data_IF_936232161228
#
_entry.id   IF_936232161228
#
_cell.length_a   1.000
_cell.length_b   1.000
_cell.length_c   1.000
_cell.angle_alpha   90.00
_cell.angle_beta   90.00
_cell.angle_gamma   90.00
#
_symmetry.space_group_name_H-M   'P 1'
#
loop_
_entity.id
_entity.type
_entity.pdbx_description
1 polymer ?
#
# COMPACT_ATOMS: atom_id res chain seq x y z
N UNK A 1 -9.44 -12.48 -14.57
CA UNK A 1 -9.06 -10.55 -14.43
C UNK A 1 -7.64 -10.90 -14.15
N UNK A 2 -6.92 -11.56 -13.98
CA UNK A 2 -5.22 -11.61 -13.92
C UNK A 2 -5.19 -11.11 -16.02
N UNK A 3 -6.15 -11.83 -16.57
CA UNK A 3 -5.53 -10.59 -18.44
C UNK A 3 -5.51 -9.26 -17.95
N UNK A 4 -6.21 -8.75 -17.34
CA UNK A 4 -6.64 -6.71 -17.01
C UNK A 4 -5.48 -6.76 -16.19
N UNK A 5 -5.58 -7.16 -15.39
CA UNK A 5 -4.15 -7.16 -14.06
C UNK A 5 -2.86 -6.83 -14.98
N UNK A 6 -2.40 -7.94 -15.76
CA UNK A 6 -1.45 -8.34 -16.27
C UNK A 6 -1.28 -7.94 -18.38
N UNK A 7 -2.45 -7.22 -18.77
CA UNK A 7 -2.62 -6.51 -19.79
C UNK A 7 -1.36 -5.96 -20.55
N UNK A 8 -0.48 -5.03 -19.72
CA UNK A 8 0.54 -4.29 -20.02
C UNK A 8 2.14 -5.05 -19.51
N UNK A 9 3.11 -5.46 -19.83
CA UNK A 9 4.13 -6.02 -19.07
C UNK A 9 4.57 -4.66 -18.34
N UNK A 10 5.52 -4.59 -16.98
CA UNK A 10 5.49 -3.41 -16.16
C UNK A 10 6.83 -3.50 -17.09
N UNK A 11 7.32 -3.49 -18.23
CA UNK A 11 8.20 -2.49 -19.00
C UNK A 11 7.84 -1.65 -19.74
N UNK A 12 6.18 -1.81 -20.09
CA UNK A 12 6.10 -0.70 -20.53
C UNK A 12 5.73 0.53 -20.45
N UNK A 13 6.99 1.60 -20.62
CA UNK A 13 7.08 2.84 -19.98
C UNK A 13 6.29 3.81 -20.38
N UNK A 14 6.26 5.18 -19.89
CA UNK A 14 5.22 5.92 -20.18
C UNK A 14 3.55 5.59 -20.35
N UNK A 15 3.33 5.04 -19.79
CA UNK A 15 1.77 4.71 -19.72
C UNK A 15 1.27 5.81 -19.72
N UNK A 16 0.16 6.82 -20.29
CA UNK A 16 -0.27 7.70 -20.15
C UNK A 16 -1.04 7.34 -18.80
N UNK A 17 -1.26 8.81 -18.28
CA UNK A 17 -1.72 9.10 -16.72
C UNK A 17 -2.10 10.09 -16.63
N UNK A 18 -3.16 10.33 -15.98
CA UNK A 18 -4.08 11.75 -15.07
C UNK A 18 -3.24 12.11 -14.03
N UNK A 19 -2.25 11.23 -13.57
CA UNK A 19 -1.64 11.62 -12.37
C UNK A 19 0.00 12.29 -12.42
N UNK A 20 0.61 13.22 -10.94
CA UNK A 20 1.58 13.96 -11.35
C UNK A 20 2.85 13.71 -11.73
N UNK A 21 2.95 12.79 -11.52
CA UNK A 21 4.50 11.88 -12.49
C UNK A 21 3.88 10.55 -13.14
N UNK A 22 4.73 10.30 -14.10
CA UNK A 22 4.98 9.60 -15.16
C UNK A 22 5.69 8.43 -15.13
N UNK A 23 5.76 7.16 -15.20
CA UNK A 23 6.80 5.86 -14.78
C UNK A 23 7.84 5.93 -16.20
N UNK A 24 8.86 5.81 -15.94
CA UNK A 24 10.00 6.46 -16.90
C UNK A 24 11.10 5.41 -17.11
N UNK A 25 11.19 4.42 -16.01
CA UNK A 25 12.05 3.76 -15.60
C UNK A 25 11.68 2.36 -14.73
N UNK A 26 11.40 1.48 -14.86
CA UNK A 26 11.50 0.29 -13.88
C UNK A 26 12.57 -0.93 -13.90
N UNK A 27 13.23 -1.42 -12.75
CA UNK A 27 13.85 -2.77 -12.44
C UNK A 27 13.46 -3.56 -11.67
N UNK A 28 13.14 -4.70 -12.44
CA UNK A 28 12.15 -5.85 -11.60
C UNK A 28 12.65 -6.21 -10.24
N UNK A 29 11.86 -6.31 -8.81
CA UNK A 29 12.69 -6.11 -7.47
C UNK A 29 13.77 -5.23 -7.06
N UNK A 30 13.81 -4.41 -7.45
CA UNK A 30 14.39 -3.08 -7.38
C UNK A 30 13.64 -1.61 -7.28
N UNK A 31 13.55 -1.02 -8.24
CA UNK A 31 12.90 0.27 -8.28
C UNK A 31 12.04 0.80 -9.17
N UNK A 32 11.15 1.68 -9.47
CA UNK A 32 10.13 2.27 -10.25
C UNK A 32 10.65 3.90 -10.45
N UNK A 33 11.41 4.60 -11.38
CA UNK A 33 11.46 5.77 -10.89
C UNK A 33 10.27 6.35 -11.94
N UNK A 34 9.88 7.53 -11.60
CA UNK A 34 8.61 8.34 -11.94
C UNK A 34 9.07 9.63 -12.14
N UNK A 35 8.50 10.51 -13.80
CA UNK A 35 8.94 11.91 -13.39
C UNK A 35 8.01 12.92 -13.63
N UNK A 36 8.18 14.02 -13.16
CA UNK A 36 6.86 14.90 -13.25
C UNK A 36 6.31 14.85 -14.54
N UNK A 37 4.86 14.72 -14.63
CA UNK A 37 4.07 14.49 -15.62
C UNK A 37 4.23 16.60 -16.09
N UNK A 38 4.54 16.58 -18.00
CA UNK A 38 4.53 18.12 -18.03
C UNK A 38 2.90 18.54 -18.29
N UNK A 39 2.01 17.38 -18.77
CA UNK A 39 0.69 17.54 -18.67
C UNK A 39 -0.25 17.45 -17.88
N UNK A 40 0.67 18.01 -16.57
CA UNK A 40 -0.70 17.74 -15.05
C UNK A 40 -1.31 19.22 -14.90
N UNK A 41 -2.52 19.13 -14.69
CA UNK A 41 -3.76 20.15 -15.14
C UNK A 41 -3.65 20.71 -13.67
N UNK A 42 -2.84 20.27 -12.41
CA UNK A 42 -3.64 21.03 -11.42
C UNK A 42 -2.22 22.44 -11.05
N UNK A 43 -2.58 23.29 -10.34
CA UNK A 43 -1.77 24.39 -10.28
C UNK A 43 -2.03 25.13 -8.83
N UNK A 44 -0.60 25.42 -8.21
CA UNK A 44 -1.12 26.47 -6.70
C UNK A 44 -1.53 27.90 -7.50
N UNK A 45 -1.84 28.70 -6.16
CA UNK A 45 -2.35 29.80 -6.51
C UNK A 45 -1.77 30.74 -6.78
N UNK A 46 -0.08 31.04 -7.14
CA UNK A 46 0.66 31.24 -7.81
C UNK A 46 0.62 31.14 -9.49
N UNK A 47 -0.20 29.90 -9.27
CA UNK A 47 -0.18 29.98 -11.24
C UNK A 47 1.15 28.38 -11.37
N UNK A 48 1.93 28.01 -10.38
CA UNK A 48 2.93 27.02 -10.71
C UNK A 48 2.64 25.88 -10.49
N UNK A 49 2.55 25.08 -11.94
CA UNK A 49 2.06 23.96 -12.50
C UNK A 49 2.53 22.68 -11.59
N UNK A 50 2.08 22.09 -10.60
CA UNK A 50 2.12 21.00 -10.14
C UNK A 50 3.21 19.93 -10.79
N UNK A 51 3.66 18.89 -9.87
CA UNK A 51 3.89 18.57 -8.35
C UNK A 51 5.33 19.55 -8.52
N UNK A 52 5.69 19.61 -7.30
CA UNK A 52 6.51 20.21 -6.95
C UNK A 52 8.03 19.44 -7.08
N UNK A 53 7.79 18.23 -6.68
CA UNK A 53 9.02 17.38 -6.71
C UNK A 53 9.06 16.39 -8.08
N UNK A 54 10.13 16.97 -8.63
CA UNK A 54 10.23 16.31 -10.08
C UNK A 54 10.53 14.93 -10.03
N UNK A 55 10.39 14.44 -9.43
CA UNK A 55 10.93 12.71 -9.23
C UNK A 55 10.29 11.98 -8.15
N UNK A 56 9.92 11.10 -8.09
CA UNK A 56 9.46 9.87 -7.04
C UNK A 56 9.70 8.41 -7.64
N UNK A 57 10.03 7.77 -6.15
CA UNK A 57 11.15 6.61 -6.28
C UNK A 57 10.12 5.09 -5.69
N UNK A 58 9.65 4.62 -6.31
CA UNK A 58 9.50 3.51 -5.14
C UNK A 58 10.55 2.75 -5.39
N UNK A 59 11.08 1.83 -4.12
CA UNK A 59 12.18 0.74 -4.01
C UNK A 59 11.30 -0.41 -4.05
N UNK A 60 11.40 -1.75 -4.35
CA UNK A 60 10.63 -2.53 -4.29
C UNK A 60 11.09 -3.69 -2.66
N UNK A 61 10.83 -3.11 -2.00
CA UNK A 61 11.23 -4.10 -0.72
C UNK A 61 9.58 -4.14 0.13
N UNK A 62 9.93 -4.57 1.06
CA UNK A 62 8.50 -5.21 2.07
C UNK A 62 8.33 -3.86 2.66
N UNK A 63 7.32 -4.38 3.18
CA UNK A 63 6.46 -3.18 3.66
C UNK A 63 7.08 -2.69 5.48
N UNK A 64 8.04 -3.87 6.05
CA UNK A 64 8.67 -3.39 6.96
C UNK A 64 9.73 -2.58 6.99
N UNK A 65 10.44 -2.94 5.83
CA UNK A 65 11.82 -2.33 5.15
C UNK A 65 11.51 -0.69 5.21
N UNK A 66 9.82 -0.13 4.64
CA UNK A 66 9.37 0.84 4.84
C UNK A 66 9.74 1.90 5.93
N UNK A 67 9.20 1.33 7.48
CA UNK A 67 9.82 1.93 8.03
C UNK A 67 10.90 2.24 8.60
N UNK A 68 11.87 0.82 8.38
CA UNK A 68 13.39 1.41 8.60
C UNK A 68 14.00 2.20 7.79
N UNK A 69 14.06 2.23 6.39
CA UNK A 69 14.42 3.53 5.37
C UNK A 69 13.61 4.35 5.90
N UNK A 70 12.87 4.65 6.30
CA UNK A 70 12.05 6.40 6.88
C UNK A 70 12.88 6.78 8.12
N UNK A 71 12.79 5.88 8.92
CA UNK A 71 13.70 6.19 10.34
C UNK A 71 15.13 6.40 10.49
N UNK A 72 15.44 5.78 9.33
CA UNK A 72 16.86 6.06 8.72
C UNK A 72 17.45 6.92 7.85
N UNK A 73 16.23 7.64 7.13
CA UNK A 73 16.45 8.72 6.01
C UNK A 73 16.85 8.11 5.17
N UNK A 74 16.70 7.01 4.59
CA UNK A 74 17.33 6.70 3.36
C UNK A 74 15.81 6.34 2.34
N UNK A 75 14.58 6.34 2.98
CA UNK A 75 13.68 6.75 2.26
C UNK A 75 12.64 7.83 3.55
N UNK A 76 12.17 8.52 2.38
CA UNK A 76 10.95 9.98 3.01
C UNK A 76 9.88 9.62 3.53
N UNK A 77 9.45 8.59 3.36
CA UNK A 77 8.02 8.37 3.90
C UNK A 77 7.73 6.40 4.34
N UNK A 78 6.81 6.74 5.40
CA UNK A 78 6.23 5.96 5.90
C UNK A 78 5.05 5.68 6.69
N UNK A 79 3.89 4.56 6.84
CA UNK A 79 3.17 4.75 7.27
C UNK A 79 3.25 3.65 8.15
N UNK A 80 3.50 4.23 9.70
CA UNK A 80 4.10 3.24 10.50
C UNK A 80 2.73 2.09 11.18
N UNK A 81 2.39 0.93 10.16
CA UNK A 81 0.70 0.90 10.63
C UNK A 81 1.05 -0.59 11.65
N UNK A 82 2.56 -1.56 11.26
CA UNK A 82 2.72 -2.62 11.89
C UNK A 82 3.06 -2.24 13.86
N UNK A 83 2.11 -3.24 14.20
CA UNK A 83 2.32 -2.75 15.83
C UNK A 83 3.59 -3.43 16.51
N UNK A 84 4.39 -4.52 15.43
CA UNK A 84 5.27 -5.09 16.06
C UNK A 84 6.94 -3.92 15.64
N UNK A 85 6.60 -3.28 14.90
CA UNK A 85 7.94 -1.96 14.62
C UNK A 85 7.62 -0.77 15.45
N UNK A 86 6.66 -0.01 16.26
CA UNK A 86 6.31 0.73 16.82
C UNK A 86 7.56 0.86 17.51
N UNK A 87 8.16 -0.01 18.45
CA UNK A 87 9.13 -0.04 19.85
C UNK A 87 10.06 0.84 18.90
N UNK A 88 10.59 0.01 18.23
CA UNK A 88 12.18 0.18 17.38
C UNK A 88 11.83 1.53 16.25
N UNK A 89 10.70 1.89 15.32
CA UNK A 89 10.35 3.59 15.31
C UNK A 89 10.55 4.44 16.28
N UNK A 90 10.12 4.41 17.30
CA UNK A 90 9.61 5.34 18.54
C UNK A 90 11.60 5.25 19.21
N UNK A 91 11.88 4.58 19.00
CA UNK A 91 13.32 4.26 19.48
C UNK A 91 14.85 5.80 18.92
N UNK A 92 14.04 5.01 17.80
CA UNK A 92 15.07 5.91 16.58
C UNK A 92 14.44 7.58 16.40
N UNK A 93 13.10 7.66 16.59
CA UNK A 93 12.31 9.04 16.50
C UNK A 93 13.36 9.55 17.88
N UNK A 94 13.15 9.28 19.15
CA UNK A 94 13.55 9.62 20.23
C UNK A 94 15.28 10.49 19.88
N UNK A 95 15.74 10.11 19.20
CA UNK A 95 17.01 10.92 18.89
C UNK A 95 16.92 11.87 18.21
N UNK A 96 17.22 13.49 19.09
CA UNK A 96 17.61 15.07 18.24
C UNK A 96 17.52 14.64 16.74
N UNK A 97 18.50 13.91 16.53
CA UNK A 97 19.53 13.84 14.81
C UNK A 97 18.50 12.96 14.27
N UNK A 98 16.79 12.29 14.52
CA UNK A 98 16.54 11.49 13.93
C UNK A 98 16.04 12.46 12.39
N UNK A 99 16.27 11.95 11.15
CA UNK A 99 16.17 12.12 9.78
C UNK A 99 14.52 12.72 9.94
N UNK A 100 13.84 11.89 10.44
CA UNK A 100 12.23 11.65 10.03
C UNK A 100 11.56 12.22 11.63
N UNK A 101 10.67 12.76 11.07
CA UNK A 101 9.53 13.08 12.40
C UNK A 101 8.10 11.69 12.60
N UNK A 102 7.60 11.75 13.86
CA UNK A 102 7.15 10.08 13.42
C UNK A 102 5.79 11.13 14.74
N UNK A 103 4.55 10.83 13.91
CA UNK A 103 3.15 11.42 15.01
C UNK A 103 2.02 10.07 14.88
N UNK A 104 1.61 10.07 15.76
CA UNK A 104 0.60 8.67 15.74
C UNK A 104 -0.98 9.92 15.71
N UNK A 105 -1.71 8.79 15.30
CA UNK A 105 -3.13 10.08 15.12
C UNK A 105 -4.06 8.97 15.97
N UNK A 106 -5.17 9.23 15.60
CA UNK A 106 -6.42 8.36 16.20
C UNK A 106 -6.19 6.39 15.78
N UNK A 107 -7.17 6.05 16.65
CA UNK A 107 -7.39 4.49 16.12
C UNK A 107 -7.87 3.99 15.07
N UNK A 108 -7.44 3.93 14.15
CA UNK A 108 -8.33 3.92 12.83
C UNK A 108 -7.60 2.38 12.34
N UNK A 109 -7.04 1.70 12.12
CA UNK A 109 -6.25 0.52 11.96
C UNK A 109 -6.93 -0.59 12.90
N UNK A 110 -7.54 -1.42 12.32
CA UNK A 110 -8.19 -1.89 12.60
C UNK A 110 -8.45 -3.93 12.26
N UNK A 111 -8.12 -4.98 12.38
CA UNK A 111 -8.02 -6.07 12.14
C UNK A 111 -9.25 -7.07 12.14
N UNK A 112 -9.86 -7.29 11.31
CA UNK A 112 -11.54 -8.63 11.13
C UNK A 112 -11.23 -9.75 10.76
N UNK A 113 -11.53 -10.91 11.31
CA UNK A 113 -11.97 -12.32 10.48
C UNK A 113 -13.10 -11.73 9.68
N UNK A 114 -12.92 -12.22 8.44
CA UNK A 114 -13.79 -12.19 7.35
C UNK A 114 -13.99 -13.29 7.24
N UNK A 115 -15.49 -14.21 7.06
CA UNK A 115 -15.99 -15.68 6.64
C UNK A 115 -16.87 -14.93 5.49
N UNK A 116 -16.55 -15.84 4.47
CA UNK A 116 -17.37 -16.08 3.20
C UNK A 116 -18.62 -16.63 3.44
N UNK A 117 -19.44 -15.63 3.53
CA UNK A 117 -21.24 -16.06 3.67
C UNK A 117 -21.20 -16.58 1.78
N UNK A 118 -20.82 -16.78 0.83
CA UNK A 118 -21.52 -17.13 -0.57
C UNK A 118 -21.43 -18.54 -0.35
N UNK A 119 -22.68 -18.89 -0.25
CA UNK A 119 -23.21 -20.38 -0.58
C UNK A 119 -24.13 -21.00 -1.81
N UNK A 120 -23.88 -19.92 -2.74
CA UNK A 120 -24.26 -19.78 -4.34
C UNK A 120 -23.09 -19.94 -5.18
N UNK A 121 -21.52 -20.72 -4.62
CA UNK A 121 -20.64 -21.23 -6.08
C UNK A 121 -19.81 -20.10 -5.91
N UNK A 122 -19.90 -18.90 -5.27
CA UNK A 122 -18.54 -17.87 -5.31
C UNK A 122 -17.42 -18.52 -4.98
N UNK A 123 -16.28 -18.41 -5.47
CA UNK A 123 -14.78 -19.18 -5.73
C UNK A 123 -14.94 -20.69 -6.11
N UNK A 124 -16.15 -21.09 -7.07
CA UNK A 124 -16.80 -22.87 -6.78
C UNK A 124 -15.72 -23.72 -6.17
N UNK A 125 -16.60 -23.68 -4.82
CA UNK A 125 -15.85 -24.31 -3.41
C UNK A 125 -16.06 -25.89 -3.74
N UNK A 126 -15.28 -26.64 -3.71
CA UNK A 126 -15.18 -27.89 -3.20
C UNK A 126 -16.42 -28.57 -1.89
N UNK A 127 -17.12 -29.62 -1.82
CA UNK A 127 -17.73 -30.22 -0.84
C UNK A 127 -17.20 -29.33 0.62
N UNK A 128 -16.09 -29.91 0.56
CA UNK A 128 -15.74 -29.04 2.38
C UNK A 128 -15.70 -27.57 1.99
N UNK A 129 -15.50 -27.37 1.14
CA UNK A 129 -15.79 -25.72 1.36
C UNK A 129 -16.89 -25.10 1.71
N UNK A 130 -17.77 -26.04 0.31
CA UNK A 130 -19.47 -25.34 0.69
C UNK A 130 -20.04 -25.39 2.33
N UNK A 131 -19.39 -26.53 3.08
CA UNK A 131 -20.07 -27.03 4.28
C UNK A 131 -19.56 -25.91 5.31
N UNK A 132 -18.45 -25.53 4.89
CA UNK A 132 -17.98 -24.62 5.85
C UNK A 132 -18.41 -23.06 5.45
N UNK A 133 -18.98 -23.16 4.32
CA UNK A 133 -19.98 -21.76 3.88
C UNK A 133 -20.89 -21.63 4.78
N UNK A 134 -22.00 -22.99 4.80
CA UNK A 134 -23.25 -23.22 5.44
C UNK A 134 -23.06 -22.54 6.58
N UNK A 135 -21.53 -23.23 7.70
CA UNK A 135 -20.98 -23.11 8.98
C UNK A 135 -20.99 -21.35 9.07
N UNK A 136 -20.14 -20.60 8.47
CA UNK A 136 -20.51 -19.11 8.36
C UNK A 136 -21.88 -18.67 8.36
N UNK A 137 -22.49 -19.28 7.28
CA UNK A 137 -23.78 -18.61 7.40
C UNK A 137 -24.81 -18.77 8.52
N UNK A 138 -23.95 -19.82 9.63
CA UNK A 138 -24.94 -20.11 11.10
C UNK A 138 -25.01 -19.24 11.99
N UNK A 139 -25.79 -18.05 12.53
CA UNK A 139 -25.34 -17.67 13.02
C UNK A 139 -25.22 -17.46 15.01
N UNK A 140 -25.35 -19.13 15.50
CA UNK A 140 -24.77 -19.85 16.35
C UNK A 140 -23.73 -19.73 16.50
N UNK A 141 -23.38 -20.45 15.12
CA UNK A 141 -21.59 -20.54 14.89
C UNK A 141 -20.56 -19.62 14.82
N UNK A 142 -21.35 -17.95 14.41
CA UNK A 142 -20.92 -17.01 14.91
C UNK A 142 -20.60 -16.23 15.98
N UNK A 143 -21.33 -16.50 16.46
CA UNK A 143 -21.52 -16.21 17.86
C UNK A 143 -20.89 -16.62 19.22
N UNK A 144 -20.22 -18.51 18.61
CA UNK A 144 -19.68 -19.30 19.13
C UNK A 144 -18.24 -18.66 19.11
N UNK A 145 -17.45 -18.40 17.81
CA UNK A 145 -16.36 -17.79 17.64
C UNK A 145 -16.06 -16.39 17.88
N UNK A 146 -16.88 -15.01 18.18
CA UNK A 146 -16.68 -14.43 18.73
C UNK A 146 -17.16 -13.90 20.47
#
# INVERSE_FOLDING_TARGET
YDQFKNAFPPEYMNMPVMGAWVPVEYRPDDIIVMRRNPYYWKVDEKGNQLPYLNELQYKLSTWADRDVQAVAGSGDFSNLEQPENFVASLKRAADKNAPARLAFGPRLIGYNLRMNFSANGWGNPDERGQAIRELNRNEDFRKAVT
#
